data_IF_148630832206
#
_entry.id   IF_148630832206
#
_cell.length_a   1.000
_cell.length_b   1.000
_cell.length_c   1.000
_cell.angle_alpha   90.00
_cell.angle_beta   90.00
_cell.angle_gamma   90.00
#
_symmetry.space_group_name_H-M   'P 1'
#
loop_
_entity.id
_entity.type
_entity.pdbx_description
1 polymer ?
#
# COMPACT_ATOMS: atom_id res chain seq x y z
N UNK A 1 -12.89 -5.83 0.35
CA UNK A 1 -11.67 -5.41 0.59
C UNK A 1 -10.73 -4.92 -0.70
N UNK A 2 -9.78 -4.19 -1.03
CA UNK A 2 -8.77 -4.10 -2.09
C UNK A 2 -7.11 -4.12 -1.12
N UNK A 3 -6.30 -4.63 -2.14
CA UNK A 3 -5.04 -4.67 -1.61
C UNK A 3 -4.61 -3.23 -2.12
N UNK A 4 -4.52 -2.36 -1.50
CA UNK A 4 -3.39 -0.85 -1.27
C UNK A 4 -2.10 -0.99 -1.23
N UNK A 5 -1.61 -0.14 -2.82
CA UNK A 5 -0.07 0.20 -2.21
C UNK A 5 0.43 1.76 -2.82
N UNK A 6 1.30 2.05 -1.76
CA UNK A 6 1.32 3.09 -2.06
C UNK A 6 2.57 3.73 -3.35
N UNK A 7 3.11 4.21 -4.16
CA UNK A 7 4.11 4.57 -5.01
C UNK A 7 4.10 6.09 -5.25
N UNK A 8 4.71 6.71 -4.23
CA UNK A 8 5.08 8.02 -4.93
C UNK A 8 6.56 8.11 -5.75
N UNK A 9 7.05 8.62 -6.74
CA UNK A 9 7.97 8.79 -7.52
C UNK A 9 8.78 10.14 -7.24
N UNK A 10 10.46 9.95 -7.54
CA UNK A 10 11.46 10.47 -6.90
C UNK A 10 12.10 9.43 -5.78
N UNK A 11 11.62 8.76 -4.87
CA UNK A 11 12.21 8.16 -4.29
C UNK A 11 13.00 6.92 -4.31
N UNK A 12 13.17 5.87 -3.53
CA UNK A 12 14.27 4.87 -3.46
C UNK A 12 13.55 3.72 -4.51
N UNK A 13 11.88 3.74 -4.15
CA UNK A 13 11.39 2.89 -5.43
C UNK A 13 10.98 2.91 -6.31
N UNK A 14 10.65 2.42 -7.82
CA UNK A 14 10.52 2.67 -8.83
C UNK A 14 9.07 1.80 -9.20
N UNK A 15 8.58 1.85 -10.26
CA UNK A 15 7.75 0.49 -11.37
C UNK A 15 7.72 -0.48 -10.96
N UNK A 16 9.01 -1.24 -11.11
CA UNK A 16 9.52 -2.57 -11.06
C UNK A 16 9.35 -3.48 -9.45
N UNK A 17 8.86 -2.17 -8.11
CA UNK A 17 9.32 -2.58 -6.96
C UNK A 17 7.54 -2.60 -6.97
N UNK A 18 6.61 -1.95 -7.50
CA UNK A 18 5.20 -1.89 -7.50
C UNK A 18 4.74 -3.46 -8.11
N UNK A 19 5.43 -3.52 -9.43
CA UNK A 19 5.14 -4.59 -9.79
C UNK A 19 5.64 -6.69 -8.91
N UNK A 20 7.07 -6.12 -8.89
CA UNK A 20 7.11 -7.24 -8.02
C UNK A 20 6.76 -7.39 -6.36
N UNK A 21 6.21 -6.84 -6.00
CA UNK A 21 5.03 -6.75 -5.16
C UNK A 21 3.90 -7.82 -5.32
N UNK A 22 3.27 -7.09 -6.60
CA UNK A 22 1.99 -7.92 -7.30
C UNK A 22 1.88 -9.26 -7.69
N UNK A 23 3.34 -9.28 -8.05
CA UNK A 23 3.80 -10.78 -8.58
C UNK A 23 3.33 -12.04 -7.39
N UNK A 24 3.71 -11.47 -6.34
CA UNK A 24 3.54 -12.38 -4.95
C UNK A 24 1.93 -12.45 -4.32
N UNK A 25 0.84 -11.30 -5.21
CA UNK A 25 -0.67 -11.63 -4.21
C UNK A 25 -0.65 -12.50 -4.86
N UNK A 26 -2.25 -12.98 -4.09
CA UNK A 26 -3.48 -13.88 -4.62
C UNK A 26 -3.91 -13.52 -5.52
N UNK A 27 -4.13 -14.38 -6.48
CA UNK A 27 -5.18 -13.89 -8.21
C UNK A 27 -6.39 -13.60 -7.67
N UNK A 28 -7.15 -12.72 -8.23
CA UNK A 28 -8.52 -12.30 -7.93
C UNK A 28 -8.69 -11.27 -7.20
N UNK A 29 -7.83 -10.79 -6.40
CA UNK A 29 -8.35 -9.23 -5.93
C UNK A 29 -8.40 -7.94 -6.66
N UNK A 30 -8.82 -7.16 -6.32
CA UNK A 30 -8.68 -5.95 -6.65
C UNK A 30 -7.84 -5.07 -6.11
N UNK A 31 -6.60 -4.77 -7.06
CA UNK A 31 -5.24 -4.29 -6.57
C UNK A 31 -5.20 -2.58 -6.52
N UNK A 32 -5.23 -1.73 -5.85
CA UNK A 32 -4.94 -0.03 -6.27
C UNK A 32 -3.87 0.54 -5.94
N UNK A 33 -2.81 0.91 -6.82
CA UNK A 33 -2.07 2.33 -6.55
C UNK A 33 -2.18 3.20 -6.61
N UNK A 34 -1.85 3.91 -5.34
CA UNK A 34 -1.93 5.35 -5.21
C UNK A 34 -0.71 5.78 -5.81
N UNK A 35 -0.14 6.80 -6.28
CA UNK A 35 0.42 7.77 -7.36
C UNK A 35 0.27 8.87 -7.84
N UNK A 36 1.80 9.72 -7.60
CA UNK A 36 1.85 10.63 -8.63
C UNK A 36 2.05 10.52 -10.30
N UNK A 37 2.46 9.17 -10.49
CA UNK A 37 2.44 9.20 -11.85
C UNK A 37 0.98 9.17 -12.53
N UNK A 38 1.23 9.52 -13.52
CA UNK A 38 0.30 9.73 -14.59
C UNK A 38 -0.55 8.83 -15.22
N UNK A 39 0.83 7.65 -15.33
CA UNK A 39 0.43 6.27 -15.57
C UNK A 39 1.24 5.49 -15.47
N UNK A 40 1.05 4.62 -14.51
CA UNK A 40 1.79 3.22 -13.94
C UNK A 40 1.58 1.82 -14.80
N UNK A 41 2.26 1.25 -15.32
CA UNK A 41 1.90 0.11 -16.47
C UNK A 41 2.46 -1.16 -15.79
N UNK A 42 1.48 -1.32 -14.51
CA UNK A 42 1.90 -2.69 -14.32
C UNK A 42 0.49 -3.77 -14.80
N UNK A 43 0.17 -4.88 -15.07
CA UNK A 43 -0.98 -5.34 -15.41
C UNK A 43 -1.13 -5.87 -13.83
N UNK A 44 -2.91 -5.59 -13.99
CA UNK A 44 -3.61 -5.77 -12.55
C UNK A 44 -4.21 -4.71 -11.65
N UNK A 45 -3.01 -3.94 -12.03
CA UNK A 45 -3.38 -2.36 -10.84
C UNK A 45 -3.98 -1.33 -11.26
N UNK A 46 -4.92 -1.41 -10.52
CA UNK A 46 -5.81 0.14 -10.91
C UNK A 46 -4.95 1.28 -10.29
N UNK A 47 -5.02 2.41 -11.12
CA UNK A 47 -4.51 4.01 -10.52
C UNK A 47 -5.09 4.45 -9.84
N UNK A 48 -4.87 5.11 -8.63
CA UNK A 48 -5.43 5.64 -7.80
C UNK A 48 -4.44 7.06 -7.85
N UNK A 49 -4.75 8.12 -8.54
CA UNK A 49 -3.86 9.69 -8.05
C UNK A 49 -3.72 9.84 -6.87
N UNK A 50 -2.92 10.27 -6.37
CA UNK A 50 -2.52 11.23 -5.34
C UNK A 50 -2.69 12.53 -5.48
N UNK A 51 -3.60 13.03 -4.34
CA UNK A 51 -4.23 14.48 -4.70
C UNK A 51 -3.28 15.49 -4.46
N UNK A 52 -2.49 14.91 -3.14
CA UNK A 52 -1.53 16.01 -2.22
C UNK A 52 -0.49 15.90 -2.72
N UNK A 53 0.32 16.78 -2.75
CA UNK A 53 1.86 17.17 -3.45
C UNK A 53 3.12 16.25 -3.38
N UNK A 54 3.35 16.54 -1.86
CA UNK A 54 4.15 16.26 -0.37
C UNK A 54 4.99 16.63 -0.94
N UNK A 55 5.61 17.85 -1.36
CA UNK A 55 6.85 18.39 -1.66
C UNK A 55 7.64 18.73 -0.32
N UNK A 56 7.23 18.65 0.47
CA UNK A 56 7.74 19.21 1.82
C UNK A 56 8.17 17.98 2.84
N UNK A 57 7.73 17.07 2.37
CA UNK A 57 7.57 15.54 3.11
C UNK A 57 8.14 14.46 2.90
N UNK A 58 8.60 14.05 3.60
CA UNK A 58 9.61 12.54 2.66
C UNK A 58 8.64 10.79 2.02
N UNK A 59 9.14 10.89 1.58
CA UNK A 59 8.61 9.96 0.05
C UNK A 59 7.10 9.10 0.79
N UNK A 60 7.09 8.69 2.03
CA UNK A 60 6.25 7.77 2.64
C UNK A 60 5.40 8.35 2.96
N UNK A 61 5.43 9.72 3.36
CA UNK A 61 4.20 10.91 3.99
C UNK A 61 2.97 10.22 2.91
N UNK A 62 2.99 9.87 1.74
CA UNK A 62 2.33 9.94 0.91
C UNK A 62 1.27 8.74 1.52
N UNK A 63 1.57 8.03 2.46
CA UNK A 63 0.75 6.73 2.32
C UNK A 63 -0.70 6.88 3.28
N UNK A 64 -0.46 8.42 3.98
CA UNK A 64 -1.48 9.06 4.57
C UNK A 64 -3.08 9.18 3.69
N UNK A 65 -2.81 9.36 2.28
CA UNK A 65 -3.42 9.34 1.40
C UNK A 65 -4.63 8.39 0.97
N UNK A 66 -3.92 6.91 2.07
CA UNK A 66 -5.17 5.81 1.91
C UNK A 66 -6.58 5.97 2.94
N UNK A 67 -6.43 6.82 3.54
CA UNK A 67 -7.26 7.66 4.53
C UNK A 67 -8.07 8.55 4.08
N UNK A 68 -8.11 8.95 3.02
CA UNK A 68 -9.18 10.00 1.96
C UNK A 68 -10.41 9.64 1.99
N UNK A 69 -11.11 10.47 2.45
CA UNK A 69 -12.50 10.36 2.64
C UNK A 69 -13.43 9.74 1.20
N UNK A 70 -13.25 10.14 0.11
CA UNK A 70 -13.34 9.61 -1.09
C UNK A 70 -12.86 8.15 -1.15
N UNK A 71 -12.33 7.44 -1.08
CA UNK A 71 -11.50 6.07 -0.69
C UNK A 71 -12.50 5.63 0.36
N UNK A 72 -13.38 4.91 0.10
CA UNK A 72 -14.51 4.41 0.79
C UNK A 72 -14.52 2.91 1.28
N UNK A 73 -13.53 2.19 0.64
CA UNK A 73 -13.34 0.92 0.72
C UNK A 73 -12.34 0.46 1.81
N UNK A 74 -12.73 -0.82 1.99
CA UNK A 74 -11.79 -1.25 3.06
C UNK A 74 -10.41 -1.38 2.42
N UNK A 75 -9.14 -1.17 3.09
CA UNK A 75 -8.15 -1.29 2.54
C UNK A 75 -7.09 -2.42 3.30
N UNK A 76 -6.13 -3.46 2.96
CA UNK A 76 -5.31 -3.89 2.72
C UNK A 76 -4.02 -3.55 2.25
N UNK A 77 -3.24 -2.59 3.19
CA UNK A 77 -2.19 -1.89 2.86
C UNK A 77 -1.01 -2.82 3.01
N UNK A 78 0.06 -2.68 1.92
CA UNK A 78 1.27 -3.26 2.10
C UNK A 78 2.60 -1.97 1.23
N UNK A 79 3.71 -2.29 2.54
CA UNK A 79 5.00 -1.66 1.84
C UNK A 79 5.07 -2.05 0.61
N UNK A 80 6.20 -1.66 -0.48
CA UNK A 80 6.99 -1.69 -1.66
C UNK A 80 7.58 -2.74 -1.02
N UNK A 81 8.36 -2.38 0.39
CA UNK A 81 9.39 -3.60 0.25
C UNK A 81 8.75 -4.71 1.70
N UNK A 82 7.64 -5.23 1.02
CA UNK A 82 6.85 -6.34 1.99
C UNK A 82 7.29 -7.86 1.01
N UNK A 83 7.88 -9.07 1.47
CA UNK A 83 8.11 -9.81 0.79
C UNK A 83 6.71 -10.94 1.17
N UNK A 84 6.13 -11.20 0.74
CA UNK A 84 5.25 -12.44 0.86
C UNK A 84 5.41 -14.14 0.62
N UNK A 85 5.37 -14.55 2.40
CA UNK A 85 6.43 -15.74 2.26
C UNK A 85 4.93 -16.62 2.35
N UNK A 86 4.12 -16.64 2.23
CA UNK A 86 3.41 -17.31 2.39
C UNK A 86 1.76 -17.11 1.88
N UNK A 87 0.45 -18.12 2.07
CA UNK A 87 -0.60 -17.14 1.89
C UNK A 87 -1.12 -16.64 2.73
N UNK A 88 -1.84 -15.04 2.23
CA UNK A 88 -1.94 -13.93 2.82
C UNK A 88 -3.72 -14.52 2.48
N UNK A 89 -4.43 -15.23 1.75
CA UNK A 89 -5.93 -15.35 1.60
C UNK A 89 -6.63 -15.13 2.69
N UNK A 90 -5.96 -15.88 4.04
CA UNK A 90 -7.29 -16.08 5.21
C UNK A 90 -7.18 -14.08 5.56
N UNK A 91 -6.34 -13.53 5.62
CA UNK A 91 -6.70 -12.12 5.80
C UNK A 91 -7.32 -11.18 4.64
N UNK A 92 -7.52 -11.56 3.71
CA UNK A 92 -8.08 -11.36 2.60
C UNK A 92 -9.41 -11.80 2.88
N UNK A 93 -9.93 -13.09 3.17
CA UNK A 93 -11.38 -13.48 3.17
C UNK A 93 -12.17 -13.31 4.70
N UNK A 94 -11.34 -13.17 5.62
CA UNK A 94 -11.44 -12.26 7.29
C UNK A 94 -10.73 -11.28 7.61
N UNK A 95 -11.61 -10.34 6.82
CA UNK A 95 -11.00 -8.72 7.40
C UNK A 95 -11.66 -8.82 9.00
N UNK A 96 -10.54 -7.98 9.56
CA UNK A 96 -10.86 -7.49 11.04
C UNK A 96 -12.19 -6.39 11.06
N UNK A 97 -12.72 -6.31 11.99
CA UNK A 97 -14.16 -5.20 11.67
C UNK A 97 -13.35 -3.96 12.37
N UNK A 98 -12.19 -3.73 12.63
CA UNK A 98 -11.74 -2.58 12.88
C UNK A 98 -10.05 -3.10 12.36
N UNK A 99 -9.62 -0.99 12.64
CA UNK A 99 -8.33 -1.06 11.80
C UNK A 99 -7.37 -1.70 12.75
N UNK A 100 -6.60 -2.82 11.80
CA UNK A 100 -5.73 -3.30 12.89
C UNK A 100 -4.22 -3.24 11.67
N UNK A 101 -3.14 -3.56 12.45
CA UNK A 101 -2.12 -3.10 11.93
C UNK A 101 -1.12 -4.31 12.55
N UNK A 102 -0.02 -4.83 11.87
CA UNK A 102 1.00 -5.34 12.43
C UNK A 102 1.85 -5.09 13.64
N UNK A 103 1.91 -5.07 14.70
CA UNK A 103 2.55 -4.90 16.13
C UNK A 103 3.77 -5.03 16.13
N UNK A 104 4.85 -3.33 16.06
CA UNK A 104 5.98 -3.22 16.20
C UNK A 104 6.59 -3.88 16.32
N UNK A 105 8.29 -4.49 16.05
CA UNK A 105 8.73 -5.59 16.59
C UNK A 105 9.71 -4.75 17.12
N UNK A 106 10.24 -3.50 17.19
CA UNK A 106 11.04 -2.54 18.25
C UNK A 106 10.72 -2.87 19.87
N UNK A 107 10.96 -3.40 20.61
CA UNK A 107 10.64 -3.30 21.76
C UNK A 107 10.62 -1.76 22.71
N UNK A 108 9.38 -1.54 23.40
CA UNK A 108 9.04 -0.73 24.07
C UNK A 108 10.05 0.32 25.11
N UNK A 109 11.05 0.55 24.30
CA UNK A 109 12.72 1.60 24.68
C UNK A 109 12.34 3.12 24.75
N UNK A 110 11.24 3.75 23.73
CA UNK A 110 11.05 4.95 23.68
C UNK A 110 9.50 5.73 24.37
N UNK A 111 9.97 5.98 25.66
CA UNK A 111 8.97 6.74 26.53
C UNK A 111 8.85 7.77 26.16
N UNK A 112 7.68 9.04 25.63
CA UNK A 112 7.36 9.90 25.01
C UNK A 112 7.48 10.90 26.10
#
# INVERSE_FOLDING_TARGET
MKIALVFRSGGDYNASDVQWLVNQLPKGYEIICLTDLKRLHVPGVKVVPLINQWQKCRGWWAKIELFRPDITDDLFYLDLDTVIAGDIRPILENPPTSFTMLRDFLPSTISW
#
